data_IF_803577932792
#
_entry.id   IF_803577932792
#
_cell.length_a   1.000
_cell.length_b   1.000
_cell.length_c   1.000
_cell.angle_alpha   90.00
_cell.angle_beta   90.00
_cell.angle_gamma   90.00
#
_symmetry.space_group_name_H-M   'P 1'
#
loop_
_entity.id
_entity.type
_entity.pdbx_description
1 polymer ?
#
# COMPACT_ATOMS: atom_id res chain seq x y z
N UNK A 1 -33.29 -32.68 12.52
CA UNK A 1 -32.95 -32.39 10.83
C UNK A 1 -31.86 -31.94 9.96
N UNK A 2 -31.11 -32.68 9.60
CA UNK A 2 -29.75 -31.95 9.09
C UNK A 2 -29.63 -30.79 8.06
N UNK A 3 -29.25 -29.83 8.01
CA UNK A 3 -28.87 -28.79 6.97
C UNK A 3 -27.26 -28.41 6.31
N UNK A 4 -27.33 -27.58 5.49
CA UNK A 4 -26.55 -27.40 4.63
C UNK A 4 -26.42 -26.05 4.34
N UNK A 5 -25.44 -25.14 5.03
CA UNK A 5 -25.66 -23.94 4.74
C UNK A 5 -24.58 -23.73 3.42
N UNK A 6 -24.76 -22.63 2.79
CA UNK A 6 -24.39 -22.24 1.61
C UNK A 6 -24.11 -20.38 1.59
N UNK A 7 -22.96 -19.82 1.05
CA UNK A 7 -22.84 -18.63 0.72
C UNK A 7 -23.90 -18.41 0.20
N UNK A 8 -24.82 -16.66 0.98
CA UNK A 8 -26.05 -16.26 0.14
C UNK A 8 -25.88 -15.89 -1.19
N UNK A 9 -24.23 -14.97 -1.35
CA UNK A 9 -24.05 -14.57 -2.77
C UNK A 9 -23.52 -15.39 -3.83
N UNK A 10 -22.68 -16.22 -3.62
CA UNK A 10 -22.14 -17.40 -4.34
C UNK A 10 -22.31 -19.06 -4.42
N UNK A 11 -23.22 -19.07 -3.62
CA UNK A 11 -23.81 -20.45 -2.96
C UNK A 11 -22.52 -21.60 -2.57
N UNK A 12 -21.70 -21.30 -2.47
CA UNK A 12 -20.76 -22.45 -2.18
C UNK A 12 -20.78 -23.02 -0.65
N UNK A 13 -20.61 -24.45 -0.87
CA UNK A 13 -20.79 -25.03 0.44
C UNK A 13 -20.32 -24.48 1.67
N UNK A 14 -20.54 -24.33 3.00
CA UNK A 14 -19.84 -23.65 4.69
C UNK A 14 -19.92 -24.84 5.60
N UNK A 15 -20.99 -25.51 5.22
CA UNK A 15 -20.46 -26.49 6.52
C UNK A 15 -22.76 -26.87 6.55
N UNK A 16 -22.11 -27.85 7.48
CA UNK A 16 -23.83 -28.61 7.92
C UNK A 16 -24.39 -28.78 9.88
N UNK A 17 -25.34 -28.33 10.25
CA UNK A 17 -25.34 -28.20 11.14
C UNK A 17 -27.04 -29.09 11.29
N UNK A 18 -27.23 -29.63 12.89
CA UNK A 18 -28.58 -29.95 13.28
C UNK A 18 -29.32 -29.41 13.78
N UNK A 19 -30.43 -29.16 13.19
CA UNK A 19 -31.75 -28.46 13.75
C UNK A 19 -32.98 -29.31 13.44
N UNK A 20 -34.09 -28.84 14.82
CA UNK A 20 -35.34 -29.30 15.54
C UNK A 20 -36.00 -29.51 14.27
N UNK A 21 -36.15 -30.72 14.06
CA UNK A 21 -37.19 -31.14 12.76
C UNK A 21 -38.48 -29.97 12.58
N UNK A 22 -38.98 -29.21 13.60
CA UNK A 22 -40.07 -28.48 12.70
C UNK A 22 -39.38 -26.95 12.71
N UNK A 23 -38.31 -26.60 12.11
CA UNK A 23 -38.06 -25.68 11.74
C UNK A 23 -37.64 -25.55 10.52
N UNK A 24 -37.98 -24.47 9.82
CA UNK A 24 -38.44 -24.11 8.63
C UNK A 24 -36.40 -24.21 7.90
N UNK A 25 -36.36 -24.39 6.80
CA UNK A 25 -34.87 -24.29 5.80
C UNK A 25 -34.47 -22.62 5.74
N UNK A 26 -33.77 -22.42 6.51
CA UNK A 26 -33.12 -20.46 6.28
C UNK A 26 -32.66 -20.41 5.04
N UNK A 27 -32.95 -18.95 4.80
CA UNK A 27 -32.59 -18.55 3.28
C UNK A 27 -31.17 -18.94 2.66
N UNK A 28 -30.00 -19.21 3.36
CA UNK A 28 -28.89 -19.76 3.10
C UNK A 28 -28.20 -21.02 3.42
N UNK A 29 -29.38 -21.86 3.41
CA UNK A 29 -29.02 -23.02 3.65
C UNK A 29 -30.31 -24.44 2.68
N UNK A 30 -29.98 -25.63 2.75
CA UNK A 30 -30.84 -26.55 2.33
C UNK A 30 -30.84 -28.07 2.94
N UNK A 31 -31.64 -28.65 2.77
CA UNK A 31 -32.34 -29.98 3.02
C UNK A 31 -31.31 -30.90 2.43
N UNK A 32 -30.84 -30.90 1.12
CA UNK A 32 -29.68 -31.19 0.13
C UNK A 32 -28.42 -31.24 0.16
N UNK A 33 -28.00 -32.39 0.68
CA UNK A 33 -26.52 -32.63 0.83
C UNK A 33 -25.65 -32.07 -0.23
N UNK A 34 -24.35 -32.08 -0.17
CA UNK A 34 -23.51 -31.52 -1.02
C UNK A 34 -22.54 -33.32 -1.14
N UNK A 35 -22.21 -33.05 -2.56
CA UNK A 35 -21.23 -34.30 -2.91
C UNK A 35 -20.33 -34.47 -2.18
N UNK A 36 -19.93 -35.75 -1.94
CA UNK A 36 -18.89 -36.14 -0.96
C UNK A 36 -17.29 -35.53 -1.80
N UNK A 37 -16.54 -35.07 -0.64
CA UNK A 37 -15.13 -34.92 -1.09
C UNK A 37 -14.28 -35.89 -2.57
N UNK A 38 -14.41 -36.82 -2.21
CA UNK A 38 -14.02 -37.42 -3.25
C UNK A 38 -14.25 -38.26 -4.41
N UNK A 39 -15.44 -37.60 -4.61
CA UNK A 39 -16.92 -37.03 -5.75
C UNK A 39 -16.12 -35.92 -6.72
N UNK A 40 -15.36 -35.00 -6.08
CA UNK A 40 -15.41 -33.76 -6.48
C UNK A 40 -14.01 -33.53 -7.94
N UNK A 41 -14.68 -33.22 -9.38
CA UNK A 41 -13.77 -33.35 -9.95
C UNK A 41 -12.18 -32.41 -9.84
N UNK A 42 -11.36 -32.21 -10.70
CA UNK A 42 -10.04 -31.62 -10.31
C UNK A 42 -10.45 -30.43 -10.77
N UNK A 43 -10.31 -29.62 -9.51
CA UNK A 43 -10.41 -27.71 -9.62
C UNK A 43 -11.58 -27.17 -9.90
N UNK A 44 -12.81 -28.25 -9.43
CA UNK A 44 -14.22 -27.97 -9.22
C UNK A 44 -14.74 -28.03 -7.54
N UNK A 45 -15.49 -27.42 -7.48
CA UNK A 45 -16.23 -27.48 -6.07
C UNK A 45 -17.78 -27.41 -6.12
N UNK A 46 -18.83 -27.72 -5.46
CA UNK A 46 -19.62 -27.99 -5.60
C UNK A 46 -20.48 -26.78 -5.22
N UNK A 47 -21.66 -25.83 -6.02
CA UNK A 47 -22.12 -24.89 -5.56
C UNK A 47 -23.58 -25.31 -5.64
N UNK A 48 -24.45 -24.53 -4.70
CA UNK A 48 -25.64 -24.69 -4.49
C UNK A 48 -26.82 -23.86 -5.98
N UNK A 49 -27.18 -24.72 -6.71
CA UNK A 49 -28.18 -24.19 -7.90
C UNK A 49 -29.64 -23.94 -7.14
N UNK A 50 -30.03 -22.75 -6.48
CA UNK A 50 -30.98 -22.63 -6.08
C UNK A 50 -32.12 -22.81 -7.20
N UNK A 51 -32.75 -22.53 -8.45
CA UNK A 51 -33.22 -22.62 -9.21
C UNK A 51 -33.50 -24.61 -9.18
N UNK A 52 -32.81 -25.31 -9.59
CA UNK A 52 -32.76 -26.63 -9.68
C UNK A 52 -32.64 -27.32 -8.46
N UNK A 53 -32.79 -26.98 -7.21
CA UNK A 53 -32.50 -27.44 -5.63
C UNK A 53 -31.40 -28.45 -5.81
N UNK A 54 -30.39 -27.89 -6.73
CA UNK A 54 -29.08 -29.32 -6.40
C UNK A 54 -27.84 -28.42 -6.49
N UNK A 55 -26.92 -29.60 -6.15
CA UNK A 55 -25.27 -28.97 -6.26
C UNK A 55 -24.95 -29.47 -7.59
N UNK A 56 -24.10 -28.04 -8.06
CA UNK A 56 -23.38 -28.01 -9.19
C UNK A 56 -21.85 -28.05 -9.17
N UNK A 57 -21.01 -28.74 -9.80
CA UNK A 57 -19.88 -28.32 -10.06
C UNK A 57 -19.60 -26.95 -10.72
N UNK A 58 -18.87 -26.19 -10.14
CA UNK A 58 -18.24 -25.24 -10.95
C UNK A 58 -16.60 -25.23 -10.76
N UNK A 59 -15.80 -24.27 -11.46
CA UNK A 59 -14.32 -23.94 -11.50
C UNK A 59 -14.05 -23.52 -9.92
N UNK A 60 -13.09 -24.19 -9.41
CA UNK A 60 -12.53 -23.61 -7.64
C UNK A 60 -11.50 -21.78 -8.22
N UNK A 61 -12.59 -21.58 -8.56
CA UNK A 61 -11.74 -20.14 -8.71
C UNK A 61 -12.11 -18.97 -7.21
N UNK A 62 -12.58 -19.56 -6.25
CA UNK A 62 -13.05 -18.95 -5.05
C UNK A 62 -12.05 -19.68 -3.87
N UNK A 63 -11.80 -20.95 -3.43
CA UNK A 63 -11.31 -21.55 -2.57
C UNK A 63 -9.60 -21.44 -2.96
N UNK A 64 -9.13 -21.93 -4.47
CA UNK A 64 -8.20 -22.21 -4.90
C UNK A 64 -7.45 -20.41 -5.25
N UNK A 65 -6.74 -19.85 -4.80
CA UNK A 65 -6.21 -18.02 -5.22
C UNK A 65 -4.77 -18.43 -5.47
N UNK A 66 -4.30 -18.09 -6.33
CA UNK A 66 -2.82 -18.00 -6.57
C UNK A 66 -2.57 -16.26 -5.91
N UNK A 67 -1.75 -16.42 -5.07
CA UNK A 67 -0.88 -15.39 -4.28
C UNK A 67 0.12 -15.09 -4.75
N UNK A 68 0.34 -13.49 -4.84
CA UNK A 68 1.45 -13.08 -5.72
C UNK A 68 2.32 -12.53 -4.06
N UNK A 69 3.15 -12.84 -3.07
CA UNK A 69 3.66 -12.30 -2.27
C UNK A 69 5.06 -11.20 -2.65
N UNK A 70 5.01 -9.86 -2.08
CA UNK A 70 5.88 -9.16 -2.32
C UNK A 70 6.18 -8.37 -1.10
N UNK A 71 7.60 -8.59 -1.14
CA UNK A 71 8.27 -8.19 -0.12
C UNK A 71 9.54 -7.00 -0.24
N UNK A 72 9.19 -6.19 0.14
CA UNK A 72 10.70 -5.00 -0.41
C UNK A 72 11.43 -4.90 0.78
N UNK A 73 12.96 -4.86 0.17
CA UNK A 73 13.72 -5.14 1.13
C UNK A 73 14.80 -3.80 0.95
N UNK A 74 15.02 -2.72 1.89
CA UNK A 74 16.16 -1.60 1.31
C UNK A 74 17.36 -1.87 1.46
N UNK A 75 18.17 -2.85 1.74
CA UNK A 75 19.38 -3.48 1.85
C UNK A 75 19.84 -3.25 3.06
N UNK A 76 19.49 -2.69 4.40
CA UNK A 76 19.82 -2.59 5.51
C UNK A 76 18.92 -3.35 6.71
N UNK A 77 19.23 -3.89 7.44
CA UNK A 77 18.63 -4.65 8.34
C UNK A 77 18.49 -4.06 9.93
N UNK A 78 17.91 -3.92 10.85
CA UNK A 78 18.12 -3.57 11.99
C UNK A 78 17.23 -4.48 13.31
N UNK A 79 17.80 -4.71 13.53
CA UNK A 79 17.25 -5.19 15.30
C UNK A 79 16.66 -4.09 16.47
N UNK A 80 16.30 -2.88 16.47
CA UNK A 80 16.40 -1.69 16.92
C UNK A 80 15.23 -0.84 16.25
N UNK A 81 14.41 -0.17 16.95
CA UNK A 81 13.60 0.75 15.93
C UNK A 81 14.16 1.44 15.23
N UNK A 82 13.65 1.87 13.82
CA UNK A 82 14.12 2.89 12.75
C UNK A 82 13.07 3.67 13.10
N UNK A 83 13.43 5.05 12.96
CA UNK A 83 12.54 6.20 13.03
C UNK A 83 13.14 7.26 11.40
N UNK A 84 11.90 8.14 11.07
CA UNK A 84 12.38 8.34 9.86
C UNK A 84 13.80 9.87 10.88
N UNK A 85 13.45 10.02 11.13
CA UNK A 85 14.16 11.76 11.90
C UNK A 85 15.64 11.20 12.69
N UNK A 86 16.12 9.50 12.65
CA UNK A 86 17.06 9.01 13.23
C UNK A 86 17.41 9.31 14.88
N UNK A 87 17.95 9.30 15.80
CA UNK A 87 18.17 9.78 17.17
C UNK A 87 17.99 11.50 16.77
N UNK A 88 16.72 12.19 17.39
CA UNK A 88 16.75 13.35 16.87
C UNK A 88 17.67 14.67 17.42
N UNK A 89 18.77 14.05 17.05
CA UNK A 89 19.95 14.67 17.44
C UNK A 89 21.27 14.86 16.39
N UNK A 90 20.70 14.18 15.09
CA UNK A 90 21.21 14.44 13.69
C UNK A 90 20.11 14.50 12.58
N UNK A 91 19.84 15.44 11.55
CA UNK A 91 18.33 15.56 11.36
C UNK A 91 19.01 16.31 9.94
N UNK A 92 20.47 15.84 9.53
CA UNK A 92 21.25 16.60 8.19
C UNK A 92 20.08 16.43 6.61
N UNK A 93 19.09 15.33 6.60
CA UNK A 93 18.60 15.53 5.28
C UNK A 93 17.34 16.31 5.78
N UNK A 94 17.17 16.69 6.75
CA UNK A 94 15.84 17.22 7.34
C UNK A 94 15.93 18.77 7.23
N UNK A 95 17.31 19.56 7.06
CA UNK A 95 17.53 20.79 6.66
C UNK A 95 17.47 21.20 5.65
N UNK A 96 17.76 20.01 4.74
CA UNK A 96 17.83 20.51 3.11
C UNK A 96 16.77 20.69 2.50
N UNK A 97 15.56 19.57 3.04
CA UNK A 97 13.76 19.67 2.80
C UNK A 97 13.22 20.62 3.35
N UNK A 98 13.98 21.17 4.47
CA UNK A 98 13.15 22.29 5.12
C UNK A 98 13.56 23.53 4.45
N UNK A 99 15.02 23.75 4.15
CA UNK A 99 15.04 24.85 2.92
C UNK A 99 14.51 24.59 2.33
N UNK A 100 14.27 23.90 1.45
CA UNK A 100 13.55 23.60 -0.13
C UNK A 100 11.66 24.11 0.15
N UNK A 101 11.33 23.34 1.14
CA UNK A 101 9.87 23.49 1.58
C UNK A 101 9.53 25.56 1.77
N UNK A 102 10.86 25.81 2.84
CA UNK A 102 10.20 27.69 3.02
C UNK A 102 10.47 28.46 1.67
N UNK A 103 10.58 27.73 0.25
CA UNK A 103 10.85 28.62 -0.90
C UNK A 103 9.86 28.52 -1.23
N UNK A 104 8.60 27.97 -0.75
CA UNK A 104 7.12 27.62 -1.48
C UNK A 104 6.61 29.48 -1.47
N UNK A 105 5.78 29.80 -2.21
CA UNK A 105 5.35 31.20 -2.42
C UNK A 105 3.34 30.38 -1.76
N UNK A 106 3.34 31.37 -0.32
CA UNK A 106 2.05 30.59 0.19
C UNK A 106 0.74 31.19 -0.40
N UNK A 107 0.59 30.24 -1.12
CA UNK A 107 -0.68 30.36 -2.52
C UNK A 107 -1.48 29.22 -2.04
N UNK A 108 -2.52 29.72 -2.11
CA UNK A 108 -4.09 28.54 -2.13
C UNK A 108 -4.45 27.80 -3.44
N UNK A 109 -4.34 26.85 -3.77
CA UNK A 109 -4.66 25.64 -5.04
C UNK A 109 -5.87 25.52 -5.13
N UNK A 110 -6.72 25.77 -5.92
CA UNK A 110 -8.01 25.31 -6.39
C UNK A 110 -8.64 23.98 -5.75
N UNK A 111 -7.54 23.15 -5.81
CA UNK A 111 -8.22 21.88 -5.92
C UNK A 111 -7.22 20.85 -5.27
N UNK A 112 -6.16 21.64 -4.30
CA UNK A 112 -5.87 20.62 -3.18
C UNK A 112 -5.61 21.36 -2.09
N UNK A 113 -6.45 22.40 -1.95
CA UNK A 113 -6.40 23.43 -0.70
C UNK A 113 -5.36 24.38 -0.86
N UNK A 114 -5.06 24.13 1.04
CA UNK A 114 -4.26 24.84 1.05
C UNK A 114 -2.82 24.02 1.07
N UNK A 115 -1.46 24.69 0.40
CA UNK A 115 -0.38 23.87 0.35
C UNK A 115 0.14 23.01 1.59
N UNK A 116 0.58 22.50 1.77
CA UNK A 116 1.41 22.26 2.96
C UNK A 116 2.84 22.68 2.98
N UNK A 117 2.61 23.94 4.10
CA UNK A 117 3.94 24.51 4.44
C UNK A 117 4.40 23.72 5.10
N UNK A 118 5.64 24.30 5.35
CA UNK A 118 6.88 23.35 6.31
C UNK A 118 6.04 22.91 7.99
N UNK A 119 5.72 23.62 8.72
CA UNK A 119 4.86 23.04 9.51
C UNK A 119 4.44 22.07 9.56
N UNK A 120 3.52 22.09 8.42
CA UNK A 120 2.47 20.86 8.60
C UNK A 120 3.41 19.63 7.94
N UNK A 121 4.21 19.63 6.67
CA UNK A 121 5.33 19.11 6.64
C UNK A 121 6.03 18.14 8.18
N UNK A 122 6.50 19.10 9.06
CA UNK A 122 7.02 18.69 10.12
C UNK A 122 6.21 17.96 11.25
N UNK A 123 5.08 18.48 11.55
CA UNK A 123 3.87 17.73 12.10
C UNK A 123 3.64 16.34 11.77
N UNK A 124 3.76 16.12 10.07
CA UNK A 124 3.34 14.77 9.53
C UNK A 124 4.60 13.61 9.99
N UNK A 125 6.23 14.53 9.86
CA UNK A 125 7.12 13.52 10.55
C UNK A 125 7.27 12.86 11.45
N UNK A 126 6.59 14.05 12.52
CA UNK A 126 6.47 14.06 14.04
C UNK A 126 5.18 13.01 14.35
N UNK A 127 4.16 12.94 13.49
CA UNK A 127 3.06 11.86 13.10
C UNK A 127 3.52 10.69 13.27
N UNK A 128 4.54 10.12 11.86
CA UNK A 128 5.25 9.30 11.49
C UNK A 128 5.28 8.75 12.75
N UNK A 129 6.76 9.26 13.02
CA UNK A 129 7.75 9.04 14.04
C UNK A 129 6.73 8.17 15.35
N UNK A 130 5.91 8.77 16.09
CA UNK A 130 5.33 8.69 16.73
C UNK A 130 4.28 7.47 16.82
N UNK A 131 3.70 7.14 15.42
CA UNK A 131 3.20 5.83 15.04
C UNK A 131 4.26 5.01 14.84
N UNK A 132 5.34 4.92 14.23
CA UNK A 132 6.90 4.13 14.37
C UNK A 132 7.15 3.58 15.99
N UNK A 133 6.47 4.30 17.05
CA UNK A 133 7.04 4.37 18.69
C UNK A 133 5.67 3.22 18.72
N UNK A 134 4.18 3.43 18.63
CA UNK A 134 3.26 2.69 19.03
C UNK A 134 3.13 1.35 18.58
N UNK A 135 3.75 1.53 16.96
CA UNK A 135 3.58 0.02 16.52
C UNK A 135 5.32 -0.87 16.97
N UNK A 136 6.17 -0.41 17.55
CA UNK A 136 7.08 -0.50 18.14
C UNK A 136 6.46 -1.68 19.42
N UNK A 137 6.12 -0.38 20.37
CA UNK A 137 5.69 -0.78 21.62
C UNK A 137 4.37 -1.76 21.62
N UNK A 138 3.43 -2.15 20.58
CA UNK A 138 2.48 -2.95 20.94
C UNK A 138 3.47 -4.17 20.17
N UNK A 139 4.20 -4.24 19.28
CA UNK A 139 4.90 -5.14 18.79
C UNK A 139 5.63 -5.95 19.85
N UNK A 140 6.55 -5.63 20.68
CA UNK A 140 6.88 -5.84 22.05
C UNK A 140 6.01 -6.38 23.15
N UNK A 141 4.46 -6.09 23.37
CA UNK A 141 3.76 -6.45 24.15
C UNK A 141 3.07 -8.12 23.46
N UNK A 142 3.17 -8.05 22.27
CA UNK A 142 2.58 -9.38 21.70
C UNK A 142 4.08 -10.44 22.01
N UNK A 143 5.14 -9.99 21.54
CA UNK A 143 5.82 -10.74 21.81
C UNK A 143 6.27 -11.50 23.00
N UNK A 144 6.66 -10.62 24.01
CA UNK A 144 6.58 -11.00 25.44
C UNK A 144 5.14 -11.81 26.18
N UNK A 145 3.91 -11.56 25.18
CA UNK A 145 2.59 -12.12 25.80
C UNK A 145 2.04 -13.63 25.35
N UNK A 146 3.56 -13.91 25.01
CA UNK A 146 3.25 -15.78 24.70
C UNK A 146 2.27 -15.98 24.08
N UNK A 147 1.71 -15.98 22.48
CA UNK A 147 1.61 -16.77 21.48
C UNK A 147 -0.06 -16.74 21.71
N UNK A 148 -0.50 -15.83 22.56
CA UNK A 148 -2.30 -16.00 23.09
C UNK A 148 -3.05 -14.92 22.44
N UNK A 149 -2.66 -13.90 21.96
CA UNK A 149 -3.30 -12.80 21.51
C UNK A 149 -3.48 -12.35 20.04
N UNK A 150 -3.18 -13.66 19.07
CA UNK A 150 -3.00 -13.35 17.29
C UNK A 150 -4.67 -12.90 16.97
N UNK A 151 -5.33 -13.30 17.64
CA UNK A 151 -7.22 -13.11 17.46
C UNK A 151 -7.61 -11.92 18.49
N UNK A 152 -8.40 -10.71 17.89
CA UNK A 152 -8.93 -9.92 18.78
C UNK A 152 -8.39 -8.10 18.59
N UNK A 153 -8.85 -7.45 19.31
CA UNK A 153 -8.78 -5.93 19.45
C UNK A 153 -7.40 -5.46 19.42
N UNK A 154 -6.44 -5.92 20.19
CA UNK A 154 -4.93 -5.50 19.98
C UNK A 154 -4.26 -6.35 18.48
N UNK A 155 -4.67 -7.10 18.05
CA UNK A 155 -3.96 -6.83 16.44
C UNK A 155 -4.62 -6.14 15.40
N UNK A 156 -6.50 -5.81 15.61
CA UNK A 156 -7.13 -4.86 14.65
C UNK A 156 -6.14 -3.72 15.07
N UNK A 157 -6.21 -3.53 15.98
CA UNK A 157 -5.04 -1.85 16.58
C UNK A 157 -4.17 -1.79 15.76
N UNK A 158 -3.03 -2.75 15.95
CA UNK A 158 -1.93 -3.01 15.50
C UNK A 158 -1.91 -2.72 13.69
N UNK A 159 -3.36 -2.98 13.13
CA UNK A 159 -2.90 -3.22 11.33
C UNK A 159 -3.92 -1.73 11.37
N UNK A 160 -4.72 -1.59 12.16
CA UNK A 160 -4.96 0.12 11.92
C UNK A 160 -3.78 1.31 11.83
N UNK A 161 -3.02 0.91 12.99
CA UNK A 161 -1.41 2.02 12.97
C UNK A 161 -1.08 1.97 12.11
N UNK A 162 -1.15 0.43 11.43
CA UNK A 162 0.37 0.09 10.43
C UNK A 162 -0.70 0.80 9.35
N UNK A 163 -1.89 0.85 9.12
CA UNK A 163 -2.69 1.24 7.85
C UNK A 163 -2.39 2.86 7.74
N UNK A 164 -2.69 3.14 9.04
CA UNK A 164 -2.68 4.94 9.19
C UNK A 164 -0.90 5.27 8.93
N UNK A 165 0.00 4.49 9.72
CA UNK A 165 1.36 4.97 8.72
C UNK A 165 1.77 4.83 7.72
N UNK A 166 1.32 4.04 6.94
CA UNK A 166 1.38 3.75 5.62
C UNK A 166 0.56 4.86 4.28
N UNK A 167 -0.52 5.30 5.03
CA UNK A 167 -1.25 6.14 4.53
C UNK A 167 -0.54 7.77 5.05
N UNK A 168 0.18 8.19 5.58
CA UNK A 168 0.94 9.24 6.19
C UNK A 168 2.02 9.31 5.79
N UNK A 169 3.09 8.24 5.58
CA UNK A 169 4.31 8.19 5.04
C UNK A 169 3.66 8.71 3.00
N UNK A 170 2.58 7.94 2.62
CA UNK A 170 2.06 8.34 1.10
C UNK A 170 1.88 9.66 1.07
N UNK A 171 1.23 9.80 1.91
CA UNK A 171 0.71 11.54 1.84
C UNK A 171 1.87 12.49 1.81
N UNK A 172 3.03 12.27 2.61
CA UNK A 172 4.25 12.92 3.34
C UNK A 172 5.00 13.05 1.86
N UNK A 173 5.25 12.01 0.95
CA UNK A 173 6.20 11.83 0.12
C UNK A 173 5.34 12.48 -1.10
N UNK A 174 3.38 12.52 -1.31
CA UNK A 174 2.62 13.14 -2.21
C UNK A 174 3.15 14.49 -2.02
N UNK A 175 2.72 15.21 -0.63
CA UNK A 175 2.44 16.53 -0.28
C UNK A 175 4.23 16.95 -0.78
N UNK A 176 5.46 16.19 -0.24
CA UNK A 176 6.89 16.33 -0.87
C UNK A 176 6.79 16.92 -2.31
N UNK A 177 6.42 16.02 -3.27
CA UNK A 177 6.40 15.91 -5.03
C UNK A 177 5.47 17.42 -5.28
N UNK A 178 4.92 17.64 -5.03
CA UNK A 178 3.70 18.85 -5.16
C UNK A 178 4.12 20.01 -4.74
N UNK A 179 4.55 19.58 -3.61
CA UNK A 179 5.80 21.42 -2.95
C UNK A 179 7.37 21.55 -4.21
N UNK A 180 7.83 20.18 -4.53
CA UNK A 180 8.66 20.58 -5.67
C UNK A 180 8.48 20.80 -7.17
N UNK A 181 7.07 20.41 -7.51
CA UNK A 181 6.76 20.52 -8.21
C UNK A 181 6.43 22.32 -8.57
N UNK A 182 5.58 22.80 -7.64
CA UNK A 182 5.08 24.13 -7.63
C UNK A 182 6.23 25.36 -7.48
N UNK A 183 7.69 24.45 -6.50
CA UNK A 183 8.64 25.34 -6.72
C UNK A 183 9.56 25.58 -8.15
N UNK A 184 9.61 24.08 -8.45
CA UNK A 184 10.28 24.49 -9.75
C UNK A 184 9.65 25.30 -11.30
N UNK A 185 8.76 24.85 -11.15
CA UNK A 185 7.88 25.34 -12.23
C UNK A 185 7.04 26.75 -12.14
N UNK A 186 7.50 27.47 -10.94
CA UNK A 186 6.83 28.42 -10.62
C UNK A 186 6.76 29.66 -11.84
N UNK A 187 6.71 29.35 -12.65
CA UNK A 187 7.34 30.78 -13.60
C UNK A 187 5.97 30.28 -14.52
N UNK A 188 6.01 29.07 -14.40
CA UNK A 188 4.54 28.36 -15.32
C UNK A 188 2.83 28.72 -14.53
N UNK A 189 3.25 29.25 -13.31
CA UNK A 189 1.55 30.07 -12.51
C UNK A 189 0.98 28.74 -12.00
N UNK A 190 1.20 27.43 -12.03
CA UNK A 190 0.78 26.13 -11.78
C UNK A 190 -0.25 26.05 -11.07
N UNK A 191 -0.51 26.87 -10.07
CA UNK A 191 -1.69 26.88 -8.74
C UNK A 191 -2.83 27.33 -10.06
N UNK A 192 -2.80 27.86 -10.88
CA UNK A 192 -3.52 28.86 -12.04
C UNK A 192 -4.13 27.85 -12.86
N UNK A 193 -3.59 26.34 -13.22
CA UNK A 193 -3.64 25.93 -14.20
C UNK A 193 -5.19 24.94 -13.71
N UNK A 194 -5.51 24.13 -14.88
CA UNK A 194 -6.52 22.79 -14.95
C UNK A 194 -5.49 21.79 -14.10
N UNK A 195 -4.56 21.40 -14.38
CA UNK A 195 -3.80 20.51 -14.39
C UNK A 195 -3.13 20.86 -12.79
N UNK A 196 -2.85 20.23 -11.89
CA UNK A 196 -1.58 20.28 -10.67
C UNK A 196 -1.55 18.55 -10.55
N UNK A 197 0.29 18.56 -10.18
CA UNK A 197 0.84 17.26 -9.87
C UNK A 197 0.00 16.82 -8.26
N UNK A 198 -0.74 15.97 -7.85
CA UNK A 198 -1.00 15.28 -6.99
C UNK A 198 -0.38 14.55 -6.10
N UNK A 199 0.54 14.15 -6.62
CA UNK A 199 1.51 13.30 -5.95
C UNK A 199 3.09 12.50 -6.72
N UNK A 200 3.84 11.76 -6.50
CA UNK A 200 4.72 11.04 -7.16
C UNK A 200 3.87 9.66 -7.72
N UNK A 201 2.58 9.30 -7.61
CA UNK A 201 2.10 8.66 -8.64
C UNK A 201 1.85 8.95 -9.68
N UNK A 202 1.63 10.16 -10.57
CA UNK A 202 1.44 10.99 -11.32
C UNK A 202 2.93 10.90 -12.25
N UNK A 203 4.10 11.06 -11.68
CA UNK A 203 5.26 11.00 -12.47
C UNK A 203 6.02 9.55 -13.03
N UNK A 204 4.62 8.33 -12.03
CA UNK A 204 5.22 6.86 -12.52
C UNK A 204 4.94 6.91 -14.13
N UNK A 205 3.79 7.73 -14.85
CA UNK A 205 3.48 7.36 -15.84
C UNK A 205 4.13 8.64 -16.84
N UNK A 206 5.07 8.78 -17.08
CA UNK A 206 6.21 9.93 -17.19
C UNK A 206 5.21 10.54 -18.37
N UNK A 207 4.99 9.75 -19.70
CA UNK A 207 4.57 10.29 -20.84
C UNK A 207 2.59 10.88 -20.73
N UNK A 208 1.85 9.62 -20.08
CA UNK A 208 0.95 10.84 -19.52
C UNK A 208 1.36 12.10 -18.81
N UNK A 209 1.92 11.89 -17.52
CA UNK A 209 2.13 13.03 -17.02
C UNK A 209 2.59 14.65 -18.20
N UNK A 210 3.73 14.53 -19.39
CA UNK A 210 3.84 15.40 -19.88
C UNK A 210 2.75 15.64 -21.05
N UNK A 211 2.10 14.81 -21.29
CA UNK A 211 0.91 15.25 -21.91
C UNK A 211 -0.46 15.83 -21.11
N UNK A 212 -0.12 15.74 -20.11
CA UNK A 212 -1.64 16.87 -18.96
C UNK A 212 -0.85 17.76 -18.76
N UNK A 213 1.00 18.03 -18.67
CA UNK A 213 1.36 19.01 -18.21
C UNK A 213 1.42 19.88 -19.67
N UNK A 214 1.48 19.78 -21.21
CA UNK A 214 1.28 20.44 -21.99
C UNK A 214 -0.07 20.57 -22.25
N UNK A 215 -1.24 19.98 -22.51
CA UNK A 215 -2.14 19.93 -22.44
C UNK A 215 -2.77 21.47 -21.55
N UNK A 216 -2.21 21.56 -20.38
CA UNK A 216 -2.72 22.62 -19.32
C UNK A 216 -2.11 23.63 -19.51
N UNK A 217 -0.85 23.75 -20.28
CA UNK A 217 0.26 24.76 -20.42
C UNK A 217 0.29 25.36 -21.52
N UNK A 218 -0.56 24.59 -22.47
CA UNK A 218 -0.60 25.46 -24.10
C UNK A 218 -0.03 26.37 -24.24
N UNK A 219 -1.10 27.68 -23.67
CA UNK A 219 -0.92 28.55 -23.63
C UNK A 219 0.19 29.72 -23.45
N UNK A 220 1.45 29.06 -22.57
CA UNK A 220 2.66 29.66 -21.94
C UNK A 220 3.82 28.54 -22.18
N UNK A 221 3.64 27.62 -22.87
CA UNK A 221 4.98 26.89 -23.53
C UNK A 221 5.44 27.75 -25.15
N UNK A 222 6.21 28.32 -24.88
CA UNK A 222 6.78 28.81 -26.64
C UNK A 222 7.68 27.76 -27.48
N UNK A 223 8.45 26.95 -26.51
CA UNK A 223 9.18 25.97 -26.68
C UNK A 223 8.58 24.55 -26.05
N UNK A 224 8.78 23.86 -26.94
CA UNK A 224 8.26 22.31 -26.71
C UNK A 224 9.56 21.53 -26.04
N UNK A 225 10.71 21.71 -26.83
CA UNK A 225 11.84 20.91 -26.42
C UNK A 225 12.65 21.04 -25.02
N UNK A 226 12.89 22.39 -24.59
CA UNK A 226 12.79 23.23 -23.33
C UNK A 226 12.33 22.29 -22.53
N UNK A 227 11.40 22.60 -22.50
CA UNK A 227 9.89 22.21 -21.36
C UNK A 227 10.03 20.73 -21.27
N UNK A 228 10.55 20.24 -22.56
CA UNK A 228 10.80 18.60 -22.55
C UNK A 228 11.45 18.03 -21.63
N UNK A 229 12.39 19.04 -21.91
CA UNK A 229 14.10 18.38 -21.02
C UNK A 229 13.86 18.95 -19.26
N UNK A 230 13.04 20.08 -19.30
CA UNK A 230 12.65 19.93 -17.85
C UNK A 230 11.35 19.69 -17.16
N UNK A 231 10.71 19.11 -17.87
CA UNK A 231 9.92 17.87 -17.42
C UNK A 231 10.35 16.38 -16.85
N UNK A 232 11.43 15.71 -18.18
CA UNK A 232 12.53 15.27 -17.43
C UNK A 232 13.34 15.15 -16.61
N UNK A 233 14.17 15.96 -16.65
CA UNK A 233 14.39 16.62 -15.62
C UNK A 233 13.68 16.23 -14.29
N UNK A 234 12.60 16.71 -14.13
CA UNK A 234 11.95 17.02 -12.82
C UNK A 234 11.70 15.81 -12.25
N UNK A 235 11.07 14.64 -13.21
CA UNK A 235 10.82 13.13 -13.23
C UNK A 235 12.07 12.24 -12.84
N UNK A 236 13.03 12.90 -13.22
CA UNK A 236 14.39 12.52 -12.75
C UNK A 236 14.84 12.40 -11.70
N UNK A 237 14.59 14.16 -10.91
CA UNK A 237 14.74 14.33 -9.84
C UNK A 237 14.09 13.60 -8.51
N UNK A 238 12.39 13.68 -9.10
CA UNK A 238 11.67 12.89 -7.96
C UNK A 238 11.78 11.34 -7.89
N UNK A 239 11.42 10.89 -8.96
CA UNK A 239 11.41 9.17 -9.34
C UNK A 239 13.11 8.56 -8.66
N UNK A 240 14.06 9.25 -9.30
CA UNK A 240 15.67 8.84 -9.41
C UNK A 240 15.69 7.59 -9.42
N UNK A 241 16.60 7.37 -8.63
CA UNK A 241 16.42 5.57 -8.34
C UNK A 241 15.54 4.83 -7.64
N UNK A 242 14.90 5.96 -6.86
CA UNK A 242 13.81 5.11 -6.25
C UNK A 242 12.77 4.52 -6.80
N UNK A 243 12.35 4.67 -7.93
CA UNK A 243 11.14 4.55 -8.48
C UNK A 243 10.44 3.04 -7.84
N UNK A 244 11.05 2.09 -7.70
CA UNK A 244 10.86 1.01 -7.20
C UNK A 244 10.24 1.17 -5.62
N UNK A 245 10.78 1.64 -4.86
CA UNK A 245 10.18 1.79 -3.69
C UNK A 245 9.08 2.62 -3.33
N UNK A 246 8.91 4.04 -4.77
CA UNK A 246 7.68 4.56 -4.93
C UNK A 246 6.98 3.80 -5.01
N UNK A 247 6.89 2.91 -6.36
CA UNK A 247 5.73 1.92 -6.73
C UNK A 247 5.38 1.25 -5.68
N UNK A 248 6.48 0.52 -4.44
CA UNK A 248 5.97 0.13 -3.33
C UNK A 248 4.96 0.25 -2.62
N UNK A 249 5.05 1.71 -2.43
CA UNK A 249 4.16 2.76 -1.29
C UNK A 249 2.87 2.94 -1.70
N UNK A 250 3.49 2.87 -3.38
CA UNK A 250 1.82 3.09 -3.79
C UNK A 250 1.28 1.91 -3.87
N UNK A 251 1.57 1.07 -4.25
CA UNK A 251 0.62 -0.85 -4.07
C UNK A 251 0.41 -0.90 -2.84
N UNK A 252 1.08 -0.84 -1.68
CA UNK A 252 0.55 -1.19 0.07
C UNK A 252 0.11 -0.19 0.14
N UNK A 253 -0.65 1.25 -0.24
CA UNK A 253 -1.45 2.24 0.17
C UNK A 253 -2.23 1.90 -0.72
N UNK A 254 -2.79 1.18 -2.17
CA UNK A 254 -4.09 1.30 -2.80
C UNK A 254 -4.33 -0.36 -2.34
N UNK A 255 -3.75 -1.33 -1.91
CA UNK A 255 -3.68 -2.59 -1.21
C UNK A 255 -4.82 -2.04 0.04
N UNK A 256 -3.84 -1.48 1.24
CA UNK A 256 -5.04 -1.00 2.08
C UNK A 256 -6.23 -0.61 1.88
N UNK A 257 -6.48 0.17 1.05
CA UNK A 257 -7.96 1.08 -0.01
C UNK A 257 -8.95 -0.19 -0.02
N UNK A 258 -8.33 -1.16 -0.88
CA UNK A 258 -9.31 -2.05 -1.87
C UNK A 258 -8.74 -3.76 -1.11
N UNK A 259 -8.27 -3.84 0.20
CA UNK A 259 -8.14 -4.88 1.29
C UNK A 259 -10.00 -5.54 1.47
N UNK A 260 -9.35 -7.30 0.85
CA UNK A 260 -10.80 -8.29 0.59
C UNK A 260 -10.32 -8.68 2.08
N UNK A 261 -9.45 -8.91 2.12
CA UNK A 261 -9.33 -9.66 3.50
C UNK A 261 -8.90 -9.24 5.09
N UNK A 262 -9.11 -8.43 5.17
CA UNK A 262 -8.89 -7.34 6.40
C UNK A 262 -8.89 -8.22 7.32
N UNK A 263 -9.82 -9.44 7.53
CA UNK A 263 -10.15 -10.52 8.82
C UNK A 263 -8.77 -11.56 8.54
N UNK A 264 -8.27 -12.45 7.12
CA UNK A 264 -7.03 -13.18 7.07
C UNK A 264 -5.63 -11.94 7.45
N UNK A 265 -6.12 -11.42 6.77
CA UNK A 265 -4.57 -10.43 7.12
C UNK A 265 -4.27 -9.91 8.49
N UNK A 266 -5.44 -9.84 9.70
CA UNK A 266 -5.63 -9.21 10.79
C UNK A 266 -4.70 -10.92 11.61
N UNK A 267 -4.70 -11.74 11.22
CA UNK A 267 -4.05 -13.12 11.86
C UNK A 267 -2.52 -12.89 11.13
N UNK A 268 -1.99 -12.44 10.69
CA UNK A 268 -0.75 -12.58 9.56
C UNK A 268 0.19 -11.45 10.25
N UNK A 269 0.99 -11.86 11.59
CA UNK A 269 1.77 -10.64 12.15
C UNK A 269 2.97 -11.69 12.04
N UNK A 270 4.44 -10.80 11.93
CA UNK A 270 5.61 -11.06 11.81
C UNK A 270 6.08 -11.66 13.70
N UNK A 271 6.73 -12.81 13.53
CA UNK A 271 7.24 -13.02 15.09
C UNK A 271 8.04 -12.63 15.56
N UNK A 272 9.75 -12.15 14.44
CA UNK A 272 10.71 -11.38 14.85
C UNK A 272 10.67 -9.81 14.71
N UNK A 273 9.89 -9.47 13.82
CA UNK A 273 9.79 -7.63 13.53
C UNK A 273 8.30 -7.54 13.61
N UNK A 274 8.50 -5.97 13.57
CA UNK A 274 6.62 -5.74 13.14
C UNK A 274 6.64 -5.34 11.91
N UNK A 275 5.51 -6.03 11.23
CA UNK A 275 5.46 -6.06 9.84
C UNK A 275 3.90 -5.00 9.74
N UNK A 276 4.63 -4.87 7.75
CA UNK A 276 3.36 -4.22 7.41
C UNK A 276 3.16 -5.45 6.48
N UNK A 277 1.15 -5.68 6.83
CA UNK A 277 0.48 -6.85 5.84
C UNK A 277 -0.42 -6.54 5.57
N UNK A 278 -0.69 -6.68 4.23
CA UNK A 278 -2.17 -6.54 3.79
C UNK A 278 -2.30 -7.30 2.39
N UNK A 279 -3.43 -7.87 2.43
CA UNK A 279 -3.73 -8.58 1.42
C UNK A 279 -5.00 -8.21 0.55
N UNK A 280 -4.51 -7.36 -0.84
CA UNK A 280 -5.49 -7.13 -1.93
C UNK A 280 -5.60 -7.71 -3.01
N UNK A 281 -6.91 -7.31 -3.82
CA UNK A 281 -7.04 -7.45 -5.03
C UNK A 281 -6.20 -6.30 -5.96
N UNK A 282 -5.59 -6.12 -6.80
CA UNK A 282 -4.65 -4.87 -6.98
C UNK A 282 -5.34 -4.97 -8.53
N UNK A 283 -5.36 -3.66 -9.29
CA UNK A 283 -6.13 -3.47 -10.74
C UNK A 283 -4.64 -4.07 -11.42
N UNK A 284 -4.68 -4.37 -12.82
CA UNK A 284 -6.28 -4.09 -13.35
C UNK A 284 -7.33 -5.85 -13.19
N UNK A 285 -6.47 -6.78 -12.26
CA UNK A 285 -6.95 -8.00 -12.29
C UNK A 285 -8.20 -8.05 -11.77
N UNK A 286 -8.73 -7.55 -10.97
CA UNK A 286 -10.25 -7.06 -10.08
C UNK A 286 -10.63 -8.30 -9.66
N UNK A 287 -10.13 -9.46 -9.83
CA UNK A 287 -10.65 -10.91 -9.59
C UNK A 287 -10.21 -11.34 -7.99
N UNK A 288 -10.78 -12.01 -7.77
CA UNK A 288 -10.10 -12.81 -6.28
C UNK A 288 -9.46 -14.07 -6.61
N UNK A 289 -9.58 -14.68 -7.67
CA UNK A 289 -8.23 -15.59 -8.47
C UNK A 289 -6.95 -15.11 -7.88
N UNK A 290 -6.63 -13.53 -8.17
CA UNK A 290 -5.23 -13.34 -8.12
C UNK A 290 -5.37 -12.32 -7.09
N UNK A 291 -4.50 -12.75 -5.54
CA UNK A 291 -3.98 -11.87 -4.66
C UNK A 291 -3.00 -11.32 -4.77
N UNK A 292 -2.76 -10.35 -4.43
CA UNK A 292 -1.19 -9.42 -3.36
C UNK A 292 -1.47 -9.11 -2.24
N UNK A 293 -0.64 -9.99 -2.11
CA UNK A 293 0.10 -10.20 -0.27
C UNK A 293 1.40 -9.46 -0.34
N UNK A 294 1.37 -7.97 0.17
CA UNK A 294 1.99 -7.86 1.06
C UNK A 294 2.93 -8.05 2.20
N UNK A 295 4.07 -8.40 2.85
CA UNK A 295 4.46 -8.82 3.71
C UNK A 295 5.87 -8.21 3.45
N UNK A 296 5.86 -6.94 4.50
CA UNK A 296 7.37 -6.13 4.72
C UNK A 296 7.67 -6.25 5.91
N UNK A 297 8.82 -6.10 6.12
CA UNK A 297 9.32 -5.56 7.45
C UNK A 297 9.37 -3.97 7.54
N UNK A 298 8.12 -3.69 8.75
CA UNK A 298 8.84 -2.36 9.07
C UNK A 298 9.54 -0.98 9.02
N UNK A 299 10.44 -1.82 9.74
CA UNK A 299 11.81 -0.88 9.36
C UNK A 299 12.23 -0.80 7.98
N UNK A 300 12.18 -1.51 6.99
CA UNK A 300 12.77 -2.32 5.63
C UNK A 300 11.94 -0.78 5.30
N UNK A 301 10.71 -0.95 5.36
CA UNK A 301 9.82 0.44 4.88
C UNK A 301 10.24 1.89 5.29
N UNK A 302 10.70 2.11 6.53
CA UNK A 302 10.82 3.45 6.95
C UNK A 302 12.85 3.40 6.50
N UNK A 303 13.48 2.58 6.25
CA UNK A 303 14.36 3.14 5.54
C UNK A 303 14.62 3.06 4.38
N UNK A 304 13.74 2.46 3.68
CA UNK A 304 13.50 3.34 2.28
C UNK A 304 12.99 4.55 1.86
N UNK A 305 11.99 5.14 3.09
CA UNK A 305 11.38 6.26 3.37
C UNK A 305 12.98 7.30 3.39
N UNK A 306 13.78 6.66 4.73
CA UNK A 306 14.87 7.55 4.62
C UNK A 306 16.02 7.76 3.98
N UNK A 307 16.43 6.52 2.92
CA UNK A 307 16.69 6.37 1.52
C UNK A 307 16.76 7.31 0.50
N UNK A 308 14.66 7.50 0.25
CA UNK A 308 14.34 8.30 -0.84
C UNK A 308 14.66 9.82 0.04
N UNK A 309 14.26 9.99 1.12
CA UNK A 309 14.39 11.67 1.23
C UNK A 309 15.90 12.14 1.12
N UNK A 310 16.99 11.02 1.75
CA UNK A 310 18.44 11.63 1.62
C UNK A 310 18.45 11.70 0.41
N UNK A 311 18.06 11.12 -1.03
CA UNK A 311 18.82 11.24 -2.29
C UNK A 311 17.81 12.01 -2.85
N UNK A 312 16.44 12.50 -2.87
CA UNK A 312 15.38 13.37 -2.95
C UNK A 312 16.23 14.98 -2.53
N UNK A 313 16.56 14.85 -1.31
CA UNK A 313 17.42 16.15 -0.55
C UNK A 313 18.84 16.24 -1.44
N UNK A 314 19.31 15.31 -1.55
CA UNK A 314 20.85 15.66 -2.62
C UNK A 314 20.10 16.33 -4.00
N UNK A 315 19.77 16.01 -4.33
CA UNK A 315 18.98 16.33 -5.95
C UNK A 315 18.18 17.58 -6.04
N UNK A 316 17.97 17.84 -5.37
CA UNK A 316 17.41 19.29 -5.18
C UNK A 316 18.17 20.11 -5.00
N UNK A 317 19.30 19.94 -3.75
CA UNK A 317 20.21 20.99 -3.34
C UNK A 317 21.40 21.34 -4.38
N UNK A 318 21.67 20.01 -5.23
CA UNK A 318 22.59 19.92 -5.98
C UNK A 318 22.65 20.98 -6.90
N UNK A 319 21.74 21.94 -7.04
CA UNK A 319 21.39 23.19 -7.92
C UNK A 319 22.65 23.71 -7.74
N UNK A 320 23.50 24.38 -6.92
CA UNK A 320 24.10 25.09 -6.37
C UNK A 320 25.54 24.51 -6.42
N UNK A 321 26.05 23.21 -6.61
CA UNK A 321 27.68 23.12 -6.32
C UNK A 321 27.63 21.08 -6.54
N UNK A 322 28.42 20.87 -7.75
CA UNK A 322 28.92 19.92 -8.28
C UNK A 322 29.82 19.41 -7.20
N UNK A 323 29.25 18.75 -5.88
CA UNK A 323 30.33 17.50 -5.12
C UNK A 323 29.20 16.66 -5.56
N UNK A 324 30.05 15.17 -6.39
CA UNK A 324 29.39 14.04 -6.30
C UNK A 324 29.98 13.31 -4.75
N UNK A 325 28.73 13.54 -3.95
CA UNK A 325 29.41 12.36 -3.00
C UNK A 325 28.80 10.83 -3.29
N UNK A 326 29.75 10.25 -3.20
CA UNK A 326 29.67 8.61 -3.46
C UNK A 326 29.16 8.39 -2.06
N UNK A 327 27.27 8.13 -2.35
CA UNK A 327 26.96 7.60 -1.60
C UNK A 327 26.16 6.34 -2.11
N UNK A 328 26.86 5.50 -0.90
CA UNK A 328 26.39 3.96 -1.52
C UNK A 328 24.87 3.58 -1.52
N UNK A 329 24.52 3.46 -3.24
CA UNK A 329 22.96 2.81 -3.65
C UNK A 329 22.66 1.83 -2.90
N UNK A 330 21.45 2.05 -1.94
CA UNK A 330 20.56 1.07 -1.38
C UNK A 330 19.07 0.98 -1.23
N UNK A 331 18.54 1.24 -2.56
CA UNK A 331 17.47 0.96 -2.52
C UNK A 331 17.17 -0.15 -3.48
N UNK A 332 16.95 -1.69 -2.59
CA UNK A 332 16.95 -2.51 -3.47
C UNK A 332 15.46 -3.12 -3.96
N UNK A 333 15.75 -4.46 -4.83
CA UNK A 333 14.96 -5.08 -5.75
C UNK A 333 13.62 -5.77 -4.23
N UNK A 334 12.32 -5.61 -5.43
CA UNK A 334 11.19 -6.31 -4.83
C UNK A 334 11.71 -8.16 -4.82
N UNK A 335 11.24 -8.93 -4.08
CA UNK A 335 11.29 -10.24 -3.71
C UNK A 335 9.69 -10.50 -4.24
N UNK A 336 9.81 -11.35 -5.15
CA UNK A 336 8.16 -11.74 -5.38
C UNK A 336 8.44 -13.61 -5.32
N UNK A 337 7.05 -14.22 -4.22
CA UNK A 337 6.85 -15.43 -4.44
C UNK A 337 5.47 -15.51 -4.93
N UNK A 338 5.11 -16.70 -5.20
CA UNK A 338 3.98 -17.37 -5.86
C UNK A 338 3.74 -18.41 -5.03
N UNK A 339 2.58 -18.58 -4.40
CA UNK A 339 1.60 -19.34 -3.50
C UNK A 339 0.52 -19.95 -4.65
N UNK A 340 0.12 -21.03 -4.08
CA UNK A 340 -1.45 -21.05 -4.35
C UNK A 340 -2.22 -21.15 -2.52
N UNK A 341 -3.26 -20.33 -2.56
CA UNK A 341 -3.66 -20.51 -0.88
C UNK A 341 -5.20 -21.35 -0.77
N UNK A 342 -5.64 -21.81 0.38
CA UNK A 342 -6.62 -21.81 0.19
C UNK A 342 -7.67 -21.24 0.95
N UNK A 343 -8.42 -20.20 0.81
CA UNK A 343 -9.68 -19.47 1.34
C UNK A 343 -10.67 -20.16 1.98
N UNK A 344 -11.35 -19.92 3.06
CA UNK A 344 -12.56 -20.38 3.48
C UNK A 344 -13.08 -21.85 3.21
N UNK A 345 -11.95 -23.19 3.25
CA UNK A 345 -12.15 -24.13 2.40
C UNK A 345 -13.54 -25.10 3.58
N UNK A 346 -14.62 -25.25 3.65
CA UNK A 346 -15.35 -26.34 4.83
C UNK A 346 -14.81 -27.35 5.16
N UNK A 347 -13.28 -28.24 4.54
CA UNK A 347 -12.37 -28.87 4.69
C UNK A 347 -11.65 -28.27 5.24
N UNK A 348 -11.40 -28.23 6.41
CA UNK A 348 -10.13 -27.95 7.15
C UNK A 348 -8.67 -29.05 6.48
N UNK A 349 -7.67 -27.93 6.99
CA UNK A 349 -6.47 -28.86 6.25
C UNK A 349 -6.14 -29.56 6.95
#
# INVERSE_FOLDING_TARGET
>A
MKIYNYDSSDYYYLGSEEVPDRSGVPYAATDVGPPERGEWPDGKVPVFNKLNRRWVFKENDFWEVEVKELCFYSGRDSVEPVYIVGNRRNPAYHIDLMHFVNKLPGVNVPRIGRLPGFISLNQRIDYIDACIEQIEANFLTFREGGVMKTVGHGANHHHFLVESLVGAIRRFLDDLVVVAFLVEFKDYEPWKADFVVEGFSDLLDADKFKAKFRKSFHHVVEDDDELSVSLDQFVGKVLGKNREFLTAIRQLSNSYKHSVTSNIGRNLFGVDYPTVVVVGVLKPDRNFRHLTYHNHSLRQIIFGVRDYLEDLASRISQVDSATEVERLDSCANHRLHKYKWMLNSPYGV
#
